data_IF_334387012643
#
_entry.id   IF_334387012643
#
_cell.length_a   1.000
_cell.length_b   1.000
_cell.length_c   1.000
_cell.angle_alpha   90.00
_cell.angle_beta   90.00
_cell.angle_gamma   90.00
#
_symmetry.space_group_name_H-M   'P 1'
#
loop_
_entity.id
_entity.type
_entity.pdbx_description
1 polymer ?
#
# COMPACT_ATOMS: atom_id res chain seq x y z
N UNK A 1 24.99 32.78 -20.29
CA UNK A 1 23.75 33.51 -19.33
C UNK A 1 22.38 32.67 -19.64
N UNK A 2 22.15 32.96 -21.03
CA UNK A 2 20.95 32.30 -21.67
C UNK A 2 20.58 30.93 -21.22
N UNK A 3 21.25 29.91 -21.68
CA UNK A 3 21.34 28.22 -21.57
C UNK A 3 21.07 27.84 -20.29
N UNK A 4 21.49 28.66 -19.04
CA UNK A 4 20.96 27.74 -17.79
C UNK A 4 19.45 28.44 -17.76
N UNK A 5 18.97 29.18 -18.11
CA UNK A 5 17.92 29.77 -17.69
C UNK A 5 16.86 28.72 -18.17
N UNK A 6 16.98 28.59 -19.63
CA UNK A 6 15.86 27.36 -20.41
C UNK A 6 16.15 26.32 -20.25
N UNK A 7 17.39 25.68 -19.15
CA UNK A 7 17.53 24.75 -18.71
C UNK A 7 16.73 24.19 -17.18
N UNK A 8 16.70 25.34 -16.31
CA UNK A 8 16.21 25.50 -15.23
C UNK A 8 14.60 25.62 -15.62
N UNK A 9 14.05 26.49 -16.29
CA UNK A 9 12.63 26.41 -17.09
C UNK A 9 11.99 25.32 -17.56
N UNK A 10 12.88 24.86 -18.22
CA UNK A 10 12.54 22.93 -18.68
C UNK A 10 12.09 21.88 -16.93
N UNK A 11 13.38 22.19 -16.40
CA UNK A 11 13.00 20.93 -14.86
C UNK A 11 12.28 21.38 -14.58
N UNK A 12 11.74 22.71 -14.38
CA UNK A 12 10.71 23.36 -13.41
C UNK A 12 9.05 22.77 -14.22
N UNK A 13 9.27 22.84 -15.41
CA UNK A 13 8.03 22.40 -15.78
C UNK A 13 7.62 21.45 -15.93
N UNK A 14 8.85 19.81 -16.02
CA UNK A 14 9.05 18.48 -16.04
C UNK A 14 8.14 18.26 -14.19
N UNK A 15 8.83 18.40 -13.25
CA UNK A 15 8.75 18.57 -11.94
C UNK A 15 7.38 18.85 -11.70
N UNK A 16 6.46 20.17 -12.81
CA UNK A 16 5.17 20.42 -12.37
C UNK A 16 3.86 19.06 -12.92
N UNK A 17 4.69 18.36 -13.80
CA UNK A 17 4.03 17.48 -14.62
C UNK A 17 3.67 16.16 -14.23
N UNK A 18 4.56 15.67 -12.72
CA UNK A 18 4.90 14.88 -12.37
C UNK A 18 3.40 14.28 -11.92
N UNK A 19 2.99 12.72 -12.19
CA UNK A 19 1.54 12.39 -11.91
C UNK A 19 1.51 12.21 -10.47
N UNK A 20 0.08 12.42 -10.15
CA UNK A 20 -0.05 11.61 -9.02
C UNK A 20 -0.70 10.25 -9.26
N UNK A 21 -0.30 9.24 -9.01
CA UNK A 21 -0.45 7.54 -9.18
C UNK A 21 -1.40 7.11 -7.53
N UNK A 22 -2.34 6.45 -8.39
CA UNK A 22 -3.31 5.71 -7.28
C UNK A 22 -2.44 4.57 -7.04
N UNK A 23 -2.08 4.08 -5.93
CA UNK A 23 -1.02 2.67 -5.48
C UNK A 23 -1.93 2.14 -4.96
N UNK A 24 -2.55 0.98 -5.08
CA UNK A 24 -2.80 0.01 -4.45
C UNK A 24 -1.82 -1.41 -3.36
N UNK A 25 -1.72 -1.05 -2.35
CA UNK A 25 -0.84 -2.24 -1.68
C UNK A 25 -1.87 -3.46 -1.09
N UNK A 26 -1.48 -4.14 -1.88
CA UNK A 26 -2.14 -5.79 -1.09
C UNK A 26 -0.81 -6.73 -0.56
N UNK A 27 -1.31 -6.66 0.79
CA UNK A 27 0.31 -7.40 1.24
C UNK A 27 -0.21 -9.01 1.33
N UNK A 28 0.91 -9.69 0.95
CA UNK A 28 0.25 -11.49 0.97
C UNK A 28 0.07 -11.75 3.09
N UNK A 29 0.90 -11.43 3.70
CA UNK A 29 1.03 -11.50 4.82
C UNK A 29 0.37 -10.39 5.53
N UNK A 30 -0.67 -10.86 6.28
CA UNK A 30 -2.04 -9.78 7.34
C UNK A 30 -1.16 -10.31 8.30
N UNK A 31 -0.28 -10.01 9.19
CA UNK A 31 0.50 -9.95 9.84
C UNK A 31 1.03 -8.56 10.80
N UNK A 32 0.31 -8.05 11.99
CA UNK A 32 0.84 -6.76 12.26
C UNK A 32 1.78 -6.56 12.02
N UNK A 33 3.12 -6.91 12.50
CA UNK A 33 4.33 -6.46 12.01
C UNK A 33 4.23 -6.68 10.91
N UNK A 34 4.10 -7.66 10.09
CA UNK A 34 4.91 -7.14 8.24
C UNK A 34 3.97 -5.77 8.32
N UNK A 35 2.96 -5.35 8.34
CA UNK A 35 1.72 -4.33 7.69
C UNK A 35 2.86 -3.26 8.54
N UNK A 36 2.88 -3.05 9.57
CA UNK A 36 3.59 -2.10 10.50
C UNK A 36 5.18 -1.82 9.99
N UNK A 37 6.06 -2.87 9.40
CA UNK A 37 7.33 -2.89 8.80
C UNK A 37 7.06 -1.69 7.52
N UNK A 38 5.93 -1.60 7.01
CA UNK A 38 5.42 -0.83 5.82
C UNK A 38 5.29 0.46 5.81
N UNK A 39 4.02 0.58 6.97
CA UNK A 39 4.09 1.90 7.37
C UNK A 39 4.31 2.77 6.87
N UNK A 40 5.72 3.00 7.43
CA UNK A 40 6.47 4.19 7.23
C UNK A 40 6.22 4.14 5.58
N UNK A 41 6.79 3.43 4.74
CA UNK A 41 6.85 3.83 3.62
C UNK A 41 5.46 4.32 2.49
N UNK A 42 4.37 3.88 3.22
CA UNK A 42 2.98 3.95 2.49
C UNK A 42 2.67 5.46 2.71
N UNK A 43 3.41 5.80 3.92
CA UNK A 43 3.42 7.28 4.63
C UNK A 43 4.00 8.50 3.49
N UNK A 44 5.04 7.77 3.44
CA UNK A 44 5.78 9.12 2.50
C UNK A 44 5.21 9.04 1.39
N UNK A 45 4.58 7.96 0.54
CA UNK A 45 3.82 8.14 -0.37
C UNK A 45 3.01 9.13 -0.51
N UNK A 46 2.33 8.90 0.41
CA UNK A 46 0.93 9.63 0.42
C UNK A 46 1.40 10.82 0.85
N UNK A 47 2.74 11.57 1.63
CA UNK A 47 3.13 12.50 1.69
C UNK A 47 3.68 13.11 0.35
N UNK A 48 4.40 12.35 -0.34
CA UNK A 48 4.67 12.76 -1.47
C UNK A 48 3.15 13.30 -2.76
N UNK A 49 2.23 13.06 -2.32
CA UNK A 49 0.96 13.68 -3.19
C UNK A 49 0.17 12.19 -3.69
N UNK A 50 0.75 10.71 -3.63
CA UNK A 50 0.51 9.44 -3.86
C UNK A 50 -1.21 9.11 -3.22
N UNK A 51 -1.99 8.78 -4.19
CA UNK A 51 -3.06 8.22 -3.24
C UNK A 51 -3.18 6.87 -3.14
N UNK A 52 -2.67 6.30 -1.67
CA UNK A 52 -2.45 5.17 -1.62
C UNK A 52 -3.55 4.14 -0.77
N UNK A 53 -4.09 2.94 -1.35
CA UNK A 53 -5.09 2.32 -0.86
C UNK A 53 -4.33 0.91 -0.16
N UNK A 54 -4.29 0.78 1.12
CA UNK A 54 -3.34 -0.18 2.14
C UNK A 54 -4.87 -1.22 2.20
N UNK A 55 -4.86 -2.21 1.10
CA UNK A 55 -5.51 -3.50 1.90
C UNK A 55 -5.10 -4.16 2.94
N UNK A 56 -5.73 -3.49 4.16
CA UNK A 56 -5.52 -4.61 5.52
C UNK A 56 -6.07 -4.87 6.40
N UNK A 57 -6.16 -5.78 7.03
CA UNK A 57 -6.88 -6.46 8.39
C UNK A 57 -6.53 -5.42 9.61
N UNK A 58 -5.63 -4.32 9.81
CA UNK A 58 -4.93 -3.51 10.61
C UNK A 58 -5.12 -1.98 10.31
N UNK A 59 -6.11 -1.30 10.11
CA UNK A 59 -6.29 0.10 9.61
C UNK A 59 -5.58 1.15 11.18
N UNK A 60 -4.97 1.75 10.60
CA UNK A 60 -4.13 3.10 11.36
C UNK A 60 -4.90 3.78 11.82
N UNK A 61 -4.66 4.06 13.05
CA UNK A 61 -5.15 5.10 13.97
C UNK A 61 -5.26 6.22 13.84
N UNK A 62 -4.33 6.58 13.12
CA UNK A 62 -4.41 7.94 12.25
C UNK A 62 -4.46 8.57 11.01
N UNK A 63 -5.60 9.25 11.29
CA UNK A 63 -6.02 9.69 9.64
C UNK A 63 -5.22 10.27 8.77
N UNK A 64 -4.37 9.70 7.64
CA UNK A 64 -3.39 10.60 6.58
C UNK A 64 -4.34 10.70 5.64
N UNK A 65 -3.81 12.22 5.08
CA UNK A 65 -4.14 12.33 3.53
C UNK A 65 -3.92 11.29 2.51
N UNK A 66 -4.84 11.26 1.84
CA UNK A 66 -4.71 10.42 1.01
C UNK A 66 -4.61 8.83 0.80
N UNK A 67 -4.76 8.28 2.39
CA UNK A 67 -4.40 7.21 2.52
C UNK A 67 -5.75 6.41 2.63
N UNK A 68 -6.60 5.20 2.07
CA UNK A 68 -7.27 4.57 2.30
C UNK A 68 -7.07 3.16 2.72
N UNK A 69 -7.67 3.21 3.89
CA UNK A 69 -7.04 1.46 4.88
C UNK A 69 -8.78 0.71 4.28
N UNK A 70 -8.57 -0.33 3.50
CA UNK A 70 -9.95 -0.87 3.20
C UNK A 70 -9.24 -2.42 4.36
N UNK A 71 -10.39 -2.51 5.03
CA UNK A 71 -10.54 -4.02 5.60
C UNK A 71 -11.69 -3.59 7.23
N UNK A 72 -12.01 -4.49 8.20
CA UNK A 72 -10.72 -5.86 8.45
C UNK A 72 -11.62 -6.84 7.59
N UNK A 73 -10.51 -7.52 7.09
CA UNK A 73 -11.05 -8.87 6.22
C UNK A 73 -10.33 -10.32 7.16
N UNK A 74 -10.89 -10.14 8.45
CA UNK A 74 -10.80 -11.86 9.75
C UNK A 74 -11.70 -12.84 8.87
N UNK A 75 -11.40 -13.43 8.43
CA UNK A 75 -12.11 -14.72 8.44
C UNK A 75 -11.55 -15.01 10.05
N UNK A 76 -12.40 -14.59 10.65
CA UNK A 76 -12.75 -15.18 12.03
C UNK A 76 -13.05 -16.59 12.09
N UNK A 77 -11.90 -17.54 11.83
CA UNK A 77 -12.75 -18.92 12.01
C UNK A 77 -12.87 -19.13 13.71
N UNK A 78 -13.69 -19.69 13.93
CA UNK A 78 -13.47 -19.71 15.26
C UNK A 78 -13.14 -21.01 15.86
N UNK A 79 -11.74 -20.04 16.93
CA UNK A 79 -10.86 -21.43 17.50
C UNK A 79 -9.42 -21.68 16.63
N UNK A 80 -9.28 -20.82 15.50
CA UNK A 80 -8.12 -20.58 14.26
C UNK A 80 -6.94 -19.09 15.06
N UNK A 81 -6.28 -20.02 15.29
CA UNK A 81 -4.61 -19.38 15.25
C UNK A 81 -4.59 -18.06 13.99
N UNK A 82 -4.38 -16.82 14.15
CA UNK A 82 -4.06 -16.11 13.05
C UNK A 82 -3.26 -16.55 11.91
N UNK A 83 -2.38 -17.17 12.38
CA UNK A 83 -1.48 -17.94 11.56
C UNK A 83 -2.19 -19.13 10.87
N UNK A 84 -2.80 -20.02 11.53
CA UNK A 84 -3.38 -21.53 10.67
C UNK A 84 -4.63 -20.28 9.96
N UNK A 85 -5.31 -19.36 10.13
CA UNK A 85 -6.38 -18.70 9.24
C UNK A 85 -5.72 -18.50 8.48
N UNK A 86 -4.34 -17.62 8.05
CA UNK A 86 -3.48 -17.14 7.31
C UNK A 86 -2.90 -18.66 6.27
N UNK A 87 -2.64 -19.14 6.82
CA UNK A 87 -1.99 -20.51 6.35
C UNK A 87 -3.00 -21.35 5.59
N UNK A 88 -4.20 -21.33 5.76
CA UNK A 88 -5.15 -21.83 4.96
C UNK A 88 -6.14 -21.06 4.10
N UNK A 89 -6.09 -19.71 4.00
CA UNK A 89 -6.19 -18.51 2.93
C UNK A 89 -5.15 -18.59 2.07
N UNK A 90 -3.85 -18.81 2.42
CA UNK A 90 -2.79 -18.94 1.30
C UNK A 90 -2.75 -20.21 0.81
N UNK A 91 -2.98 -20.91 1.07
CA UNK A 91 -2.93 -22.47 0.54
C UNK A 91 -4.49 -22.49 -0.28
N UNK A 92 -5.48 -21.93 -0.31
CA UNK A 92 -6.28 -21.44 -1.26
C UNK A 92 -6.19 -20.65 -2.69
N UNK A 93 -5.63 -19.80 -1.24
CA UNK A 93 -5.29 -18.86 -3.10
C UNK A 93 -4.77 -18.88 -4.19
N UNK A 94 -3.43 -19.82 -3.26
CA UNK A 94 -2.54 -20.90 -3.74
C UNK A 94 -3.03 -21.81 -4.82
N UNK A 95 -3.98 -22.65 -4.14
CA UNK A 95 -4.10 -23.65 -5.62
C UNK A 95 -5.42 -22.97 -6.07
N UNK A 96 -5.91 -21.78 -6.00
CA UNK A 96 -6.75 -21.44 -7.01
C UNK A 96 -5.72 -20.57 -8.35
N UNK A 97 -4.59 -20.06 -7.87
CA UNK A 97 -3.47 -19.37 -8.73
C UNK A 97 -2.73 -20.78 -9.41
N UNK A 98 -3.24 -21.93 -8.87
CA UNK A 98 -2.50 -23.05 -9.66
C UNK A 98 -3.35 -23.92 -10.27
N UNK A 99 -4.18 -23.33 -10.72
CA UNK A 99 -5.20 -23.44 -11.32
C UNK A 99 -5.81 -25.36 -11.39
N UNK A 100 -5.89 -26.07 -10.32
CA UNK A 100 -7.10 -27.06 -10.11
C UNK A 100 -8.06 -26.68 -9.93
#
# INVERSE_FOLDING_TARGET
MLPNIFLCTISCAVIAITRVSNILVFMPMPFKSHIRGFQPLFEELTHRGHNVTVVSSYPQNRQIANYTDIGPFFINEPGSSKFCGFSRAWSNLFQFWLGD
#
